data_IF_422205719792
#
_entry.id   IF_422205719792
#
_cell.length_a   1.000
_cell.length_b   1.000
_cell.length_c   1.000
_cell.angle_alpha   90.00
_cell.angle_beta   90.00
_cell.angle_gamma   90.00
#
_symmetry.space_group_name_H-M   'P 1'
#
loop_
_entity.id
_entity.type
_entity.pdbx_description
1 polymer ?
#
# COMPACT_ATOMS: atom_id res chain seq x y z
N UNK A 1 34.61 -8.89 -51.47
CA UNK A 1 33.50 -8.22 -50.69
C UNK A 1 34.17 -7.06 -49.93
N UNK A 2 33.06 -5.13 -50.43
CA UNK A 2 33.39 -3.98 -50.49
C UNK A 2 33.03 -4.06 -48.70
N UNK A 3 33.50 -3.22 -48.32
CA UNK A 3 33.03 -2.75 -46.85
C UNK A 3 31.73 -2.26 -47.04
N UNK A 4 31.63 -1.88 -48.01
CA UNK A 4 29.30 -1.54 -48.15
C UNK A 4 28.84 -2.34 -47.98
N UNK A 5 29.17 -3.91 -48.77
CA UNK A 5 28.38 -4.96 -48.52
C UNK A 5 28.21 -5.56 -47.12
N UNK A 6 29.06 -5.33 -46.45
CA UNK A 6 28.96 -5.51 -44.39
C UNK A 6 27.78 -4.68 -43.62
N UNK A 7 27.84 -3.61 -44.24
CA UNK A 7 26.86 -2.32 -43.27
C UNK A 7 25.16 -3.28 -44.04
N UNK A 8 25.06 -3.29 -44.55
CA UNK A 8 23.83 -3.79 -45.45
C UNK A 8 23.55 -5.17 -44.58
N UNK A 9 24.36 -5.93 -44.09
CA UNK A 9 23.71 -7.64 -43.64
C UNK A 9 23.48 -7.30 -41.83
N UNK A 10 23.91 -5.78 -41.40
CA UNK A 10 24.20 -5.87 -40.04
C UNK A 10 22.85 -5.35 -39.62
N UNK A 11 21.88 -3.94 -40.70
CA UNK A 11 20.94 -3.76 -40.22
C UNK A 11 19.92 -3.27 -41.07
N UNK A 12 18.93 -4.80 -41.20
CA UNK A 12 18.19 -5.03 -42.39
C UNK A 12 17.22 -4.43 -42.30
N UNK A 13 16.62 -3.18 -42.65
CA UNK A 13 15.15 -2.34 -42.77
C UNK A 13 14.80 -1.46 -40.85
N UNK A 14 15.80 -1.14 -40.75
CA UNK A 14 15.05 0.64 -39.90
C UNK A 14 14.63 1.55 -40.80
N UNK A 15 13.23 1.01 -41.55
CA UNK A 15 12.31 1.92 -42.01
C UNK A 15 12.11 2.77 -41.41
N UNK A 16 12.42 4.05 -41.55
CA UNK A 16 11.78 5.34 -41.22
C UNK A 16 10.30 5.28 -41.36
N UNK A 17 9.64 4.58 -40.41
CA UNK A 17 8.23 4.73 -40.46
C UNK A 17 7.90 5.82 -40.34
N UNK A 18 7.32 6.10 -41.40
CA UNK A 18 7.06 7.94 -41.70
C UNK A 18 5.92 8.02 -40.14
N UNK A 19 6.78 9.12 -39.40
CA UNK A 19 5.91 9.39 -38.24
C UNK A 19 4.93 10.27 -38.74
N UNK A 20 4.33 9.50 -38.89
CA UNK A 20 2.73 10.59 -38.80
C UNK A 20 2.52 11.54 -37.83
N UNK A 21 2.64 12.77 -38.23
CA UNK A 21 2.29 13.54 -37.54
C UNK A 21 0.75 13.42 -37.14
N UNK A 22 0.16 13.93 -35.81
CA UNK A 22 -0.88 13.48 -35.35
C UNK A 22 -1.31 15.32 -35.28
N UNK A 23 -2.60 15.14 -35.78
CA UNK A 23 -3.10 16.50 -35.93
C UNK A 23 -3.67 17.21 -34.63
N UNK A 24 -3.75 18.73 -34.71
CA UNK A 24 -4.13 19.41 -33.61
C UNK A 24 -5.41 18.85 -32.81
N UNK A 25 -6.22 18.10 -33.32
CA UNK A 25 -7.72 17.46 -33.03
C UNK A 25 -7.77 16.51 -32.71
N UNK A 26 -6.87 15.74 -32.94
CA UNK A 26 -6.62 14.40 -32.31
C UNK A 26 -6.22 14.55 -30.91
N UNK A 27 -5.27 15.42 -31.12
CA UNK A 27 -4.24 15.63 -29.93
C UNK A 27 -5.19 16.24 -28.40
N UNK A 28 -5.92 16.82 -29.11
CA UNK A 28 -7.39 18.08 -27.95
C UNK A 28 -8.16 16.17 -27.57
N UNK A 29 -8.34 15.64 -28.62
CA UNK A 29 -9.54 14.09 -28.10
C UNK A 29 -8.47 13.58 -27.28
N UNK A 30 -7.50 13.03 -27.75
CA UNK A 30 -6.12 12.24 -26.74
C UNK A 30 -6.27 13.26 -25.45
N UNK A 31 -5.97 14.70 -24.95
CA UNK A 31 -6.31 15.12 -23.95
C UNK A 31 -7.52 15.29 -23.22
N UNK A 32 -8.41 15.34 -24.18
CA UNK A 32 -9.78 15.22 -23.14
C UNK A 32 -10.06 13.35 -22.37
N UNK A 33 -9.68 12.65 -23.38
CA UNK A 33 -9.97 11.20 -23.15
C UNK A 33 -8.72 10.81 -21.79
N UNK A 34 -7.65 11.26 -21.94
CA UNK A 34 -6.46 11.04 -21.16
C UNK A 34 -6.57 11.58 -19.39
N UNK A 35 -7.51 12.91 -19.67
CA UNK A 35 -7.92 13.58 -18.27
C UNK A 35 -9.29 12.58 -17.85
N UNK A 36 -9.99 12.09 -18.72
CA UNK A 36 -11.10 11.36 -17.95
C UNK A 36 -10.56 10.10 -17.41
N UNK A 37 -9.61 9.52 -18.08
CA UNK A 37 -9.14 8.08 -17.72
C UNK A 37 -8.49 8.44 -16.50
N UNK A 38 -7.08 9.35 -16.59
CA UNK A 38 -6.69 9.52 -15.02
C UNK A 38 -7.87 9.53 -13.89
N UNK A 39 -8.92 10.55 -14.36
CA UNK A 39 -9.96 11.06 -13.12
C UNK A 39 -10.62 9.67 -12.90
N UNK A 40 -10.98 8.48 -13.25
CA UNK A 40 -11.34 7.25 -13.36
C UNK A 40 -10.54 6.92 -12.38
N UNK A 41 -9.52 6.15 -13.18
CA UNK A 41 -8.36 4.93 -12.46
C UNK A 41 -7.92 5.48 -11.23
N UNK A 42 -7.17 6.82 -10.77
CA UNK A 42 -6.78 6.93 -9.48
C UNK A 42 -7.92 7.67 -9.01
N UNK A 43 -9.81 7.26 -9.02
CA UNK A 43 -10.41 7.54 -8.11
C UNK A 43 -10.00 6.40 -7.22
N UNK A 44 -9.68 5.37 -7.34
CA UNK A 44 -9.78 4.05 -6.35
C UNK A 44 -8.36 3.98 -5.76
N UNK A 45 -7.13 4.81 -6.02
CA UNK A 45 -6.48 4.64 -5.28
C UNK A 45 -6.63 5.91 -4.27
N UNK A 46 -5.77 5.25 -3.02
CA UNK A 46 -5.73 6.69 -2.30
C UNK A 46 -4.98 7.64 -2.57
N UNK A 47 -5.45 8.94 -2.16
CA UNK A 47 -4.33 9.88 -2.08
C UNK A 47 -3.06 9.71 -1.51
N UNK A 48 -2.48 8.86 -0.11
CA UNK A 48 -1.49 8.69 0.63
C UNK A 48 -1.14 7.75 0.01
N UNK A 49 -1.49 6.86 -1.33
CA UNK A 49 -0.21 6.03 -1.58
C UNK A 49 0.51 6.31 -2.69
N UNK A 50 0.85 7.92 -2.95
CA UNK A 50 1.88 8.69 -3.44
C UNK A 50 2.74 9.25 -2.59
N UNK A 51 3.65 9.24 -3.01
CA UNK A 51 4.63 10.13 -2.35
C UNK A 51 4.29 11.48 -1.52
N UNK A 52 3.51 12.45 -2.34
CA UNK A 52 3.47 13.49 -2.34
C UNK A 52 1.99 13.42 -1.40
N UNK A 53 1.07 12.69 -0.87
CA UNK A 53 0.08 12.39 -0.05
C UNK A 53 -1.06 13.32 -0.98
N UNK A 54 -0.59 13.37 -2.38
CA UNK A 54 -2.27 13.67 -3.43
C UNK A 54 -2.39 13.02 -4.55
N UNK A 55 -3.28 12.74 -5.23
CA UNK A 55 -3.71 12.24 -6.71
C UNK A 55 -2.47 13.30 -7.86
N UNK A 56 -2.28 12.14 -8.51
CA UNK A 56 -1.01 13.11 -10.22
C UNK A 56 -2.06 13.62 -10.57
N UNK A 57 -2.23 14.87 -10.92
CA UNK A 57 -3.02 15.41 -12.45
C UNK A 57 -2.54 15.41 -13.36
N UNK A 58 -2.90 15.43 -14.84
CA UNK A 58 -2.40 14.86 -16.04
C UNK A 58 -1.25 15.68 -16.17
N UNK A 59 -1.09 16.93 -15.60
CA UNK A 59 0.43 17.45 -16.26
C UNK A 59 1.36 17.15 -15.45
N UNK A 60 1.47 15.99 -14.37
CA UNK A 60 1.94 15.07 -13.53
C UNK A 60 2.51 13.72 -14.20
N UNK A 61 1.73 13.37 -15.19
CA UNK A 61 1.62 12.59 -15.91
C UNK A 61 2.80 12.87 -17.59
N UNK A 62 2.16 13.46 -17.96
CA UNK A 62 2.77 14.50 -19.25
C UNK A 62 3.99 14.56 -19.24
N UNK A 63 4.53 15.47 -17.78
CA UNK A 63 5.75 15.51 -17.69
C UNK A 63 6.82 14.56 -16.63
N UNK A 64 5.98 13.27 -16.37
CA UNK A 64 6.85 12.30 -15.84
C UNK A 64 7.16 12.71 -14.73
N UNK A 65 6.04 13.00 -14.00
CA UNK A 65 6.71 13.65 -12.67
C UNK A 65 7.15 12.85 -11.48
N UNK A 66 7.92 12.98 -10.73
CA UNK A 66 8.27 12.13 -9.32
C UNK A 66 7.44 12.17 -8.82
N UNK A 67 5.69 12.85 -8.87
CA UNK A 67 4.96 12.19 -8.39
C UNK A 67 3.84 11.30 -8.61
N UNK A 68 4.32 11.04 -9.59
CA UNK A 68 3.13 9.74 -10.30
C UNK A 68 3.99 8.06 -9.35
N UNK A 69 4.70 8.39 -8.89
CA UNK A 69 5.35 7.47 -7.98
C UNK A 69 4.81 6.29 -7.00
N UNK A 70 4.61 5.83 -6.90
CA UNK A 70 3.71 5.07 -5.32
C UNK A 70 5.29 4.70 -4.57
N UNK A 71 4.57 5.36 -3.01
CA UNK A 71 5.60 5.75 -2.15
C UNK A 71 6.86 4.00 -1.63
N UNK A 72 6.32 3.07 -1.81
CA UNK A 72 6.97 1.64 -2.06
C UNK A 72 6.26 0.57 -2.51
N UNK A 73 6.49 1.06 -4.05
CA UNK A 73 5.98 0.35 -5.06
C UNK A 73 7.03 -0.39 -5.56
N UNK A 74 7.27 -1.61 -6.13
CA UNK A 74 8.17 -2.19 -7.17
C UNK A 74 8.11 -1.59 -8.12
N UNK A 75 9.11 -0.93 -9.29
CA UNK A 75 9.16 -0.68 -10.57
C UNK A 75 7.62 -1.29 -11.48
N UNK A 76 7.93 -2.98 -11.60
CA UNK A 76 7.29 -3.33 -12.56
C UNK A 76 5.58 -3.35 -12.22
N UNK A 77 5.08 -2.80 -10.86
CA UNK A 77 3.96 -2.86 -10.40
C UNK A 77 3.40 -1.05 -10.16
N UNK A 78 4.20 -0.42 -11.03
CA UNK A 78 3.68 1.32 -11.21
C UNK A 78 2.58 1.58 -11.54
N UNK A 79 2.41 2.68 -12.03
CA UNK A 79 1.16 2.90 -12.24
C UNK A 79 0.74 2.99 -13.71
N UNK A 80 2.03 2.99 -14.74
CA UNK A 80 1.82 2.18 -16.25
C UNK A 80 1.27 0.53 -16.07
N UNK A 81 1.33 -0.14 -14.92
CA UNK A 81 0.67 -1.05 -14.57
C UNK A 81 -0.59 -1.24 -14.38
N UNK A 82 -0.97 -0.45 -13.29
CA UNK A 82 -2.35 -0.05 -13.02
C UNK A 82 -3.04 0.38 -13.97
N UNK A 83 -2.99 0.95 -15.00
CA UNK A 83 -3.53 1.75 -16.02
C UNK A 83 -3.53 0.24 -17.14
N UNK A 84 -3.00 -0.48 -17.96
CA UNK A 84 -2.79 -1.46 -18.49
C UNK A 84 -3.33 -2.64 -18.10
N UNK A 85 -3.66 -2.54 -16.97
CA UNK A 85 -4.41 -3.77 -15.81
C UNK A 85 -5.79 -3.53 -15.25
N UNK A 86 -6.03 -2.35 -16.36
CA UNK A 86 -7.27 -1.51 -15.10
C UNK A 86 -8.71 -2.19 -15.10
N UNK A 87 -8.87 -3.10 -16.40
CA UNK A 87 -10.04 -3.57 -16.48
C UNK A 87 -10.17 -4.81 -15.82
N UNK A 88 -9.05 -5.88 -15.50
CA UNK A 88 -8.56 -6.62 -14.60
C UNK A 88 -8.79 -6.07 -12.87
N UNK A 89 -8.44 -5.40 -12.82
CA UNK A 89 -8.36 -4.59 -11.33
C UNK A 89 -10.29 -4.54 -11.09
N UNK A 90 -10.70 -3.85 -12.22
CA UNK A 90 -12.09 -2.90 -12.37
C UNK A 90 -13.25 -4.47 -12.05
N UNK A 91 -13.24 -5.43 -12.73
CA UNK A 91 -13.66 -6.81 -12.41
C UNK A 91 -13.67 -7.15 -11.26
N UNK A 92 -12.39 -7.15 -10.72
CA UNK A 92 -12.34 -7.75 -8.89
C UNK A 92 -12.57 -6.60 -8.00
N UNK A 93 -13.62 -5.30 -8.54
CA UNK A 93 -14.21 -4.77 -7.75
C UNK A 93 -12.60 -3.74 -6.66
N UNK A 94 -11.31 -3.85 -7.33
CA UNK A 94 -10.20 -4.04 -7.04
C UNK A 94 -10.12 -3.80 -5.55
N UNK A 95 -10.96 -5.42 -4.87
CA UNK A 95 -10.36 -6.23 -3.87
C UNK A 95 -9.36 -7.11 -4.20
N UNK A 96 -8.40 -7.29 -3.08
CA UNK A 96 -7.81 -8.77 -3.17
C UNK A 96 -8.41 -9.44 -2.78
N UNK A 97 -7.83 -10.58 -3.64
CA UNK A 97 -8.44 -12.71 -3.13
C UNK A 97 -7.32 -13.54 -3.20
N UNK A 98 -7.48 -14.31 -2.76
CA UNK A 98 -6.31 -15.54 -2.79
C UNK A 98 -6.66 -16.19 -3.52
N UNK A 99 -5.68 -16.50 -4.68
CA UNK A 99 -5.72 -17.02 -5.85
C UNK A 99 -6.19 -16.34 -7.19
N UNK A 100 -5.94 -15.04 -7.05
CA UNK A 100 -6.00 -13.97 -8.10
C UNK A 100 -5.03 -14.17 -8.59
N UNK A 101 -4.98 -13.34 -9.90
CA UNK A 101 -3.36 -12.92 -10.23
C UNK A 101 -2.32 -12.31 -9.40
N UNK A 102 -1.17 -12.89 -9.49
CA UNK A 102 0.22 -12.54 -8.21
C UNK A 102 -0.05 -11.12 -8.07
N UNK A 103 0.21 -10.42 -9.79
CA UNK A 103 0.35 -9.53 -9.53
C UNK A 103 -0.58 -8.32 -9.51
N UNK A 104 -2.16 -9.08 -9.71
CA UNK A 104 -2.84 -7.59 -9.69
C UNK A 104 -3.30 -7.55 -8.05
N UNK A 105 -3.48 -8.59 -7.62
CA UNK A 105 -2.91 -8.53 -6.08
C UNK A 105 -1.87 -7.19 -5.07
N UNK A 106 -0.66 -7.94 -5.81
CA UNK A 106 0.45 -7.25 -5.49
C UNK A 106 0.13 -5.42 -5.50
N UNK A 107 -0.34 -5.77 -6.94
CA UNK A 107 -0.82 -3.70 -7.02
C UNK A 107 -1.90 -3.50 -5.73
N UNK A 108 -2.91 -4.03 -6.15
CA UNK A 108 -3.95 -3.64 -5.19
C UNK A 108 -3.69 -3.63 -3.23
N UNK A 109 -2.38 -4.38 -2.64
CA UNK A 109 -1.69 -4.35 -1.89
C UNK A 109 -1.23 -3.10 -1.61
N UNK A 110 -0.36 -2.60 -2.50
CA UNK A 110 0.81 -1.77 -2.92
C UNK A 110 0.28 -0.57 -2.63
N UNK A 111 -1.03 -0.20 -3.51
CA UNK A 111 -1.57 1.03 -3.99
C UNK A 111 -2.89 1.17 -2.97
N UNK A 112 -3.35 0.36 -2.16
CA UNK A 112 -3.82 0.35 -1.06
C UNK A 112 -5.45 0.72 -1.33
N UNK A 113 -5.92 0.09 -2.58
CA UNK A 113 -7.16 -0.03 -3.51
C UNK A 113 -7.55 -0.44 -2.32
N UNK A 114 -7.71 -1.96 -1.96
CA UNK A 114 -9.00 -2.13 -1.07
C UNK A 114 -8.18 -1.78 0.75
N UNK A 115 -9.51 -1.42 1.50
CA UNK A 115 -9.25 -1.23 2.14
C UNK A 115 -9.01 -1.80 3.56
N UNK A 116 -8.91 -3.51 3.12
CA UNK A 116 -9.29 -4.35 4.24
C UNK A 116 -7.73 -5.25 3.75
N UNK A 117 -6.80 -4.88 3.20
CA UNK A 117 -5.85 -5.32 2.26
C UNK A 117 -5.38 -3.91 1.98
N UNK A 118 -3.85 -3.54 2.61
CA UNK A 118 -3.07 -2.68 2.29
C UNK A 118 -1.79 -2.77 3.31
N UNK A 119 -0.76 -2.11 3.11
CA UNK A 119 0.19 -1.83 3.67
C UNK A 119 0.01 -0.33 3.81
N UNK A 120 -1.16 0.28 3.60
CA UNK A 120 -1.22 1.69 3.78
C UNK A 120 -1.60 1.50 5.46
N UNK A 121 -1.45 2.17 6.69
CA UNK A 121 -1.91 1.94 7.98
C UNK A 121 -2.67 3.52 8.30
N UNK A 122 -3.20 4.51 7.33
CA UNK A 122 -4.06 5.18 7.16
C UNK A 122 -5.64 4.61 7.02
N UNK A 123 -5.48 3.21 6.88
CA UNK A 123 -6.33 2.71 6.68
C UNK A 123 -6.93 2.04 8.04
N UNK A 124 -8.15 1.82 8.60
CA UNK A 124 -8.17 1.81 10.28
C UNK A 124 -8.13 0.57 10.66
N UNK A 125 -8.83 -0.23 9.38
CA UNK A 125 -8.83 -1.90 9.63
C UNK A 125 -7.64 -2.18 9.87
N UNK A 126 -6.18 -1.43 8.80
CA UNK A 126 -4.97 -1.96 8.86
C UNK A 126 -4.40 -1.76 10.51
N UNK A 127 -4.31 -0.71 10.38
CA UNK A 127 -3.89 -0.18 11.85
C UNK A 127 -4.75 -0.90 12.93
N UNK A 128 -5.67 -1.25 12.84
CA UNK A 128 -5.52 -2.10 14.21
C UNK A 128 -5.75 -3.81 14.18
N UNK A 129 -5.31 -4.17 12.89
CA UNK A 129 -4.76 -4.90 12.92
C UNK A 129 -3.38 -5.65 13.29
N UNK A 130 -2.85 -4.36 13.02
CA UNK A 130 -1.30 -3.89 12.68
C UNK A 130 -1.14 -3.82 14.54
N UNK A 131 -2.21 -3.42 15.58
CA UNK A 131 -1.46 -2.98 16.64
C UNK A 131 -1.74 -4.47 17.43
N UNK A 132 -2.76 -4.97 17.32
CA UNK A 132 -3.25 -6.81 17.82
C UNK A 132 -2.69 -7.85 17.23
N UNK A 133 -2.18 -7.40 16.09
CA UNK A 133 -0.44 -8.34 15.76
C UNK A 133 0.30 -8.44 16.86
N UNK A 134 1.15 -7.26 16.60
CA UNK A 134 1.85 -6.46 17.66
C UNK A 134 2.29 -6.77 19.15
N UNK A 135 0.86 -6.38 19.42
CA UNK A 135 0.57 -6.56 21.02
C UNK A 135 0.88 -8.74 20.72
N UNK A 136 0.04 -8.84 20.54
CA UNK A 136 0.14 -10.00 20.18
C UNK A 136 1.68 -11.22 20.14
N UNK A 137 2.76 -10.73 19.01
CA UNK A 137 3.99 -11.15 19.33
C UNK A 137 4.53 -11.09 20.44
N UNK A 138 4.68 -9.29 21.05
CA UNK A 138 5.34 -9.02 22.20
C UNK A 138 4.93 -10.22 23.45
N UNK A 139 3.83 -10.70 23.60
CA UNK A 139 2.77 -11.54 24.15
C UNK A 139 3.32 -13.10 24.70
N UNK A 140 3.51 -13.29 22.93
CA UNK A 140 4.00 -14.59 22.43
C UNK A 140 5.58 -14.65 23.29
N UNK A 141 6.03 -13.86 22.63
CA UNK A 141 7.73 -13.82 22.91
C UNK A 141 8.26 -13.61 24.28
N UNK A 142 7.62 -13.38 25.29
CA UNK A 142 6.87 -12.79 26.97
C UNK A 142 7.09 -14.90 27.38
N UNK A 143 6.67 -15.70 26.43
CA UNK A 143 6.26 -16.75 26.65
C UNK A 143 4.89 -16.64 27.64
N UNK A 144 4.01 -15.55 27.25
CA UNK A 144 2.50 -15.81 28.02
C UNK A 144 1.75 -16.37 27.38
N UNK A 145 0.79 -17.36 27.31
CA UNK A 145 -0.30 -17.80 26.85
C UNK A 145 -1.10 -16.58 25.87
N UNK A 146 -1.54 -16.78 24.90
CA UNK A 146 -2.06 -16.23 23.70
C UNK A 146 -3.14 -16.93 22.92
N UNK A 147 -4.36 -17.42 23.70
CA UNK A 147 -5.51 -17.79 23.44
C UNK A 147 -6.90 -17.65 22.78
N UNK A 148 -6.47 -16.42 21.78
CA UNK A 148 -6.96 -15.75 21.50
C UNK A 148 -6.05 -15.59 19.60
N UNK A 149 -5.09 -15.94 19.06
CA UNK A 149 -4.64 -16.59 18.07
C UNK A 149 -5.15 -17.77 17.91
N UNK A 150 -5.37 -18.17 16.75
CA UNK A 150 -6.21 -19.35 16.54
C UNK A 150 -4.91 -20.39 15.72
N UNK A 151 -5.04 -21.51 16.08
CA UNK A 151 -3.60 -22.37 16.13
C UNK A 151 -2.76 -22.28 14.49
N UNK A 152 -1.74 -21.95 14.18
CA UNK A 152 -0.83 -21.97 13.52
C UNK A 152 -0.89 -21.10 12.21
N UNK A 153 -1.73 -19.71 13.11
CA UNK A 153 -1.41 -18.04 12.33
C UNK A 153 -0.38 -17.29 12.97
N UNK A 154 0.65 -17.70 14.05
CA UNK A 154 1.41 -16.92 14.38
C UNK A 154 2.68 -16.38 12.71
N UNK A 155 3.06 -17.43 11.85
CA UNK A 155 3.64 -17.11 11.22
C UNK A 155 3.25 -16.02 10.42
N UNK A 156 1.81 -16.44 10.19
CA UNK A 156 1.05 -14.90 8.86
C UNK A 156 1.21 -13.63 9.74
N UNK A 157 0.96 -13.83 10.97
CA UNK A 157 0.74 -12.57 11.74
C UNK A 157 2.60 -11.65 11.78
N UNK A 158 3.27 -12.72 11.92
CA UNK A 158 5.05 -12.21 12.20
C UNK A 158 5.31 -11.72 10.82
N UNK A 159 5.13 -12.74 9.56
CA UNK A 159 5.04 -11.89 8.43
C UNK A 159 4.68 -10.97 8.21
N UNK A 160 3.15 -10.60 8.25
CA UNK A 160 2.60 -9.47 7.99
C UNK A 160 3.52 -8.29 8.55
N UNK A 161 3.49 -8.08 10.37
CA UNK A 161 4.01 -6.89 11.05
C UNK A 161 5.70 -7.10 9.90
N UNK A 162 6.13 -7.82 9.70
CA UNK A 162 7.32 -7.32 8.76
C UNK A 162 7.67 -6.76 7.96
N UNK A 163 6.89 -7.21 6.68
CA UNK A 163 6.42 -6.73 5.73
C UNK A 163 6.03 -5.33 5.72
N UNK A 164 4.63 -5.24 6.65
CA UNK A 164 4.20 -3.83 7.09
C UNK A 164 5.71 -2.74 7.70
N UNK A 165 6.38 -2.62 8.14
CA UNK A 165 7.65 -2.58 8.55
C UNK A 165 8.38 -2.17 7.67
N UNK A 166 8.84 -2.97 6.60
CA UNK A 166 9.51 -3.13 5.13
C UNK A 166 9.05 -1.75 4.28
N UNK A 167 7.44 -1.88 4.17
CA UNK A 167 6.78 -1.24 3.58
C UNK A 167 6.67 0.14 3.27
N UNK A 168 6.80 0.53 5.54
CA UNK A 168 6.92 1.81 5.78
C UNK A 168 7.99 2.38 5.87
N UNK A 169 9.35 1.46 6.06
CA UNK A 169 10.53 2.25 6.47
C UNK A 169 11.18 2.07 5.43
N UNK A 170 11.76 2.78 4.06
CA UNK A 170 11.84 2.39 2.78
C UNK A 170 13.16 1.73 2.53
N UNK A 171 13.52 0.78 2.44
CA UNK A 171 14.60 0.36 1.37
C UNK A 171 14.33 -0.12 0.54
N UNK A 172 15.57 -0.43 -0.51
CA UNK A 172 15.36 -1.27 -1.86
C UNK A 172 15.01 -2.71 -1.69
N UNK A 173 14.72 -3.12 -0.94
CA UNK A 173 14.39 -4.14 -0.34
C UNK A 173 12.66 -4.98 -0.40
N UNK A 174 12.86 -5.02 -1.38
CA UNK A 174 10.92 -5.36 -1.31
C UNK A 174 10.58 -7.26 -0.70
N UNK A 175 11.83 -7.31 -0.26
CA UNK A 175 11.63 -9.33 -0.19
C UNK A 175 10.60 -9.35 1.14
N UNK A 176 10.67 -8.48 2.07
CA UNK A 176 9.18 -9.05 3.01
C UNK A 176 7.86 -8.72 2.55
N UNK A 177 7.52 -7.41 2.12
CA UNK A 177 6.27 -7.83 1.11
C UNK A 177 6.17 -8.79 0.49
N UNK A 178 6.71 -8.95 -0.56
CA UNK A 178 7.22 -10.38 -1.20
C UNK A 178 6.54 -11.54 -0.77
N UNK A 179 7.89 -11.84 0.21
CA UNK A 179 7.75 -13.02 0.77
C UNK A 179 5.84 -13.29 1.63
N UNK A 180 5.69 -12.04 2.26
CA UNK A 180 4.05 -12.27 2.83
C UNK A 180 3.19 -12.11 1.67
N UNK A 181 3.17 -11.53 0.91
CA UNK A 181 1.99 -11.88 -0.69
C UNK A 181 2.06 -12.92 -0.98
N UNK A 182 3.22 -13.74 -0.92
CA UNK A 182 3.20 -15.09 -1.83
C UNK A 182 2.54 -16.26 -0.76
N UNK A 183 2.79 -15.95 0.63
CA UNK A 183 2.13 -16.66 1.37
C UNK A 183 0.65 -16.32 1.89
N UNK A 184 -0.16 -15.50 1.52
CA UNK A 184 -0.97 -14.71 1.84
C UNK A 184 -1.77 -15.20 0.70
N UNK A 185 -1.46 -15.10 -0.74
CA UNK A 185 -1.93 -15.54 -1.46
C UNK A 185 -2.54 -17.44 -1.88
N UNK A 186 -1.46 -17.95 -1.15
CA UNK A 186 -1.19 -19.39 -1.32
C UNK A 186 -2.30 -20.14 -0.20
N UNK A 187 -1.84 -19.03 0.88
CA UNK A 187 -2.70 -19.35 2.42
C UNK A 187 -3.99 -19.33 2.33
N UNK A 188 -4.96 -19.75 3.69
CA UNK A 188 -5.81 -20.14 3.80
C UNK A 188 -6.21 -19.01 5.02
N UNK A 189 -5.19 -17.80 5.45
CA UNK A 189 -5.77 -16.93 6.63
C UNK A 189 -5.43 -15.71 6.04
N UNK A 190 -6.10 -15.31 6.71
CA UNK A 190 -6.47 -13.66 6.33
C UNK A 190 -6.12 -12.54 7.38
N UNK A 191 -6.08 -11.32 6.89
CA UNK A 191 -6.71 -9.91 7.52
C UNK A 191 -8.20 -10.03 8.33
N UNK A 192 -8.46 -9.23 9.51
CA UNK A 192 -9.18 -9.12 10.43
C UNK A 192 -10.11 -8.05 9.51
N UNK A 193 -11.40 -8.33 9.31
CA UNK A 193 -12.04 -7.52 8.36
C UNK A 193 -13.18 -6.53 9.69
N UNK A 194 -12.61 -5.56 9.96
CA UNK A 194 -14.27 -4.33 10.94
C UNK A 194 -14.70 -4.52 10.00
N UNK A 195 -16.06 -4.10 11.15
CA UNK A 195 -17.24 -3.04 10.16
C UNK A 195 -17.21 -1.69 11.21
N UNK A 196 -17.69 -0.75 10.66
CA UNK A 196 -17.38 0.34 10.88
C UNK A 196 -17.63 0.53 12.43
N UNK A 197 -19.25 0.35 12.96
CA UNK A 197 -19.63 0.34 14.24
C UNK A 197 -18.31 -0.31 15.27
N UNK A 198 -17.29 -1.34 14.98
CA UNK A 198 -16.39 -2.00 15.61
C UNK A 198 -15.31 -0.49 15.24
N UNK A 199 -14.47 -0.33 14.33
CA UNK A 199 -14.24 0.46 14.13
C UNK A 199 -14.01 1.77 14.42
N UNK A 200 -15.50 2.47 15.32
CA UNK A 200 -15.95 3.57 15.85
C UNK A 200 -15.40 3.35 17.22
N UNK A 201 -16.32 2.36 18.03
CA UNK A 201 -15.62 1.81 19.25
C UNK A 201 -14.38 1.92 19.49
N UNK A 202 -13.54 1.54 18.62
CA UNK A 202 -12.18 1.87 18.78
C UNK A 202 -11.25 2.99 18.83
N UNK A 203 -12.08 4.10 18.49
CA UNK A 203 -11.66 5.24 17.93
C UNK A 203 -11.05 5.79 19.15
N UNK A 204 -11.50 5.74 20.32
CA UNK A 204 -11.02 6.44 21.23
C UNK A 204 -9.83 6.03 22.51
N UNK A 205 -9.74 4.90 21.79
CA UNK A 205 -8.31 3.89 22.50
C UNK A 205 -7.47 4.66 22.97
N UNK A 206 -6.49 5.67 21.94
CA UNK A 206 -5.65 6.47 21.82
C UNK A 206 -5.31 7.52 23.13
N UNK A 207 -6.77 8.02 23.39
CA UNK A 207 -6.73 9.00 23.78
C UNK A 207 -7.36 8.57 25.59
N UNK A 208 -6.99 7.72 25.66
CA UNK A 208 -7.33 7.35 27.16
C UNK A 208 -5.65 6.13 27.85
N UNK A 209 -4.96 6.86 27.25
CA UNK A 209 -3.67 6.06 27.16
C UNK A 209 -2.82 6.77 27.85
N UNK A 210 -2.63 6.83 28.98
CA UNK A 210 -1.63 7.54 29.77
C UNK A 210 -0.16 6.98 29.92
N UNK A 211 0.35 7.68 28.98
CA UNK A 211 1.64 7.33 29.01
C UNK A 211 2.47 7.79 30.10
N UNK A 212 3.27 6.53 30.68
CA UNK A 212 4.04 6.51 31.98
C UNK A 212 5.33 6.63 31.20
N UNK A 213 6.70 7.75 32.25
CA UNK A 213 7.82 8.24 31.73
C UNK A 213 8.75 6.93 31.18
N UNK A 214 8.84 6.09 32.53
CA UNK A 214 9.49 4.72 32.38
C UNK A 214 8.78 3.81 31.00
N UNK A 215 7.72 4.14 30.04
CA UNK A 215 7.93 2.98 28.90
C UNK A 215 8.80 3.60 27.89
N UNK A 216 9.13 5.39 27.90
CA UNK A 216 9.35 6.03 26.97
C UNK A 216 10.87 5.29 26.85
N UNK A 217 11.79 4.92 27.71
CA UNK A 217 13.25 4.56 28.32
C UNK A 217 13.24 3.39 27.38
N UNK A 218 12.06 2.42 27.32
CA UNK A 218 12.50 0.96 26.79
C UNK A 218 11.89 0.64 25.50
N UNK A 219 11.74 2.05 24.57
CA UNK A 219 10.92 1.89 23.20
C UNK A 219 12.27 2.27 22.29
N UNK A 220 13.38 3.16 22.80
CA UNK A 220 14.49 3.53 21.93
C UNK A 220 15.14 3.55 20.43
N UNK A 221 14.16 2.00 19.99
CA UNK A 221 14.45 1.03 18.95
C UNK A 221 12.88 0.55 18.35
N UNK A 222 12.12 0.87 17.92
CA UNK A 222 10.61 -0.38 17.44
C UNK A 222 11.32 -1.59 17.44
N UNK A 223 11.83 -1.84 16.37
CA UNK A 223 12.41 -3.42 16.11
C UNK A 223 13.15 -4.23 17.19
N UNK A 224 14.28 -3.51 17.96
CA UNK A 224 15.06 -3.49 18.79
C UNK A 224 14.05 -4.55 20.23
N UNK A 225 12.87 -3.60 20.71
CA UNK A 225 11.66 -3.97 21.69
C UNK A 225 10.87 -5.18 20.90
N UNK A 226 10.25 -5.12 19.70
CA UNK A 226 10.12 -6.46 19.07
C UNK A 226 10.55 -8.09 19.58
N UNK A 227 12.30 -7.64 19.50
CA UNK A 227 13.42 -8.78 19.58
C UNK A 227 12.99 -9.19 21.09
N UNK A 228 13.83 -8.08 21.65
CA UNK A 228 14.32 -8.24 22.84
C UNK A 228 13.41 -8.02 24.03
N UNK A 229 12.60 -6.52 23.98
CA UNK A 229 11.65 -5.70 24.75
C UNK A 229 11.00 -6.82 25.59
N UNK A 230 10.44 -7.84 24.96
CA UNK A 230 9.23 -8.25 25.84
C UNK A 230 9.38 -8.93 26.91
N UNK A 231 11.21 -9.76 26.99
CA UNK A 231 11.22 -10.85 27.57
C UNK A 231 11.84 -9.83 29.10
N UNK A 232 12.17 -8.69 28.82
CA UNK A 232 12.48 -7.45 29.84
C UNK A 232 11.16 -7.13 30.95
N UNK A 233 9.82 -7.65 30.60
CA UNK A 233 8.68 -7.49 31.06
C UNK A 233 7.87 -8.71 32.13
N UNK A 234 7.38 -8.52 33.09
CA UNK A 234 6.54 -9.40 34.10
C UNK A 234 5.20 -9.30 33.06
N UNK A 235 4.55 -10.39 33.46
CA UNK A 235 3.14 -10.44 32.70
C UNK A 235 1.95 -9.49 33.14
N UNK A 236 1.76 -9.21 34.85
CA UNK A 236 1.44 -8.27 35.01
C UNK A 236 2.09 -6.86 34.29
N UNK A 237 3.26 -6.31 33.77
CA UNK A 237 3.82 -5.81 33.17
C UNK A 237 3.34 -5.45 31.62
N UNK A 238 2.95 -6.49 30.67
CA UNK A 238 2.69 -7.00 29.80
C UNK A 238 1.19 -7.04 29.51
N UNK A 239 0.27 -7.02 30.86
CA UNK A 239 -1.06 -7.12 31.12
C UNK A 239 -1.71 -5.45 30.70
N UNK A 240 -0.52 -4.76 31.86
CA UNK A 240 -1.23 -3.55 31.66
C UNK A 240 -0.69 -2.07 30.90
N UNK A 241 0.53 -2.72 30.09
CA UNK A 241 1.55 -2.26 29.32
C UNK A 241 1.62 -2.49 27.95
N UNK A 242 1.54 -4.11 27.50
CA UNK A 242 1.92 -4.55 26.50
C UNK A 242 1.26 -3.51 24.81
N UNK A 243 -0.19 -3.71 25.04
CA UNK A 243 -0.65 -3.00 23.98
C UNK A 243 -0.71 -1.02 24.14
N UNK A 244 -0.17 -0.47 25.06
CA UNK A 244 0.45 0.93 24.52
C UNK A 244 1.35 1.03 24.10
N UNK A 245 2.43 -0.20 24.75
CA UNK A 245 3.61 -0.56 23.91
C UNK A 245 3.60 -0.93 22.38
N UNK A 246 2.35 -1.14 22.15
CA UNK A 246 2.07 -1.72 20.98
C UNK A 246 1.69 -0.49 20.30
N UNK A 247 1.09 0.42 20.11
CA UNK A 247 0.27 1.55 19.66
C UNK A 247 1.56 2.67 19.78
N UNK A 248 2.34 2.54 20.60
CA UNK A 248 3.76 3.40 20.44
C UNK A 248 5.00 2.91 19.40
N UNK A 249 4.63 1.40 19.44
CA UNK A 249 5.77 0.57 18.39
C UNK A 249 5.44 0.85 16.86
N UNK A 250 4.07 1.34 16.74
CA UNK A 250 3.24 1.68 14.81
C UNK A 250 3.46 2.74 14.79
N UNK A 251 3.12 3.58 16.00
CA UNK A 251 3.63 5.66 15.66
C UNK A 251 4.68 5.60 15.63
N UNK A 252 6.35 5.20 16.02
CA UNK A 252 7.13 5.21 16.18
C UNK A 252 7.34 4.98 15.03
N UNK A 253 6.55 3.33 14.06
CA UNK A 253 7.65 3.03 12.72
C UNK A 253 6.96 3.77 11.78
N UNK A 254 5.76 4.70 11.72
CA UNK A 254 5.24 5.55 11.69
C UNK A 254 5.76 6.96 11.10
N UNK A 255 6.69 7.65 12.09
CA UNK A 255 7.61 8.57 12.35
C UNK A 255 8.40 8.77 11.59
N UNK A 256 9.05 7.16 11.65
CA UNK A 256 10.48 7.10 11.02
C UNK A 256 9.91 7.04 9.61
N UNK A 257 8.91 6.41 9.57
CA UNK A 257 9.13 5.79 7.84
C UNK A 257 8.87 8.04 7.16
N UNK A 258 7.78 8.44 7.90
CA UNK A 258 7.52 9.43 7.61
C UNK A 258 8.77 10.78 7.20
N UNK A 259 10.25 10.29 8.21
CA UNK A 259 10.76 11.24 8.24
C UNK A 259 11.65 10.60 6.92
N UNK A 260 11.74 9.54 7.01
CA UNK A 260 12.62 8.83 5.41
C UNK A 260 12.38 9.20 4.35
N UNK A 261 10.72 10.01 4.44
CA UNK A 261 10.24 10.81 3.05
C UNK A 261 10.82 12.17 2.98
N UNK A 262 10.95 12.84 4.30
CA UNK A 262 11.46 14.01 4.38
C UNK A 262 12.80 14.19 4.07
N UNK A 263 13.63 12.93 4.19
CA UNK A 263 15.38 12.96 3.82
C UNK A 263 15.17 12.25 2.42
N UNK A 264 14.68 12.31 1.70
CA UNK A 264 14.50 12.07 0.29
C UNK A 264 14.72 13.67 0.04
N UNK A 265 15.96 14.26 -1.33
CA UNK A 265 16.27 15.69 -1.39
C UNK A 265 15.26 15.70 -2.01
N UNK A 266 13.77 15.41 -1.75
CA UNK A 266 12.78 16.86 -2.21
C UNK A 266 13.36 17.94 -1.53
N UNK A 267 14.34 19.09 -1.99
CA UNK A 267 14.62 20.25 -1.99
C UNK A 267 12.88 20.51 -2.06
N UNK A 268 12.38 21.17 -1.42
CA UNK A 268 11.38 22.53 -1.84
C UNK A 268 12.01 22.93 -3.38
N UNK A 269 12.14 22.30 -4.06
CA UNK A 269 11.94 23.25 -5.65
C UNK A 269 10.05 23.91 -4.86
N UNK A 270 10.23 25.32 -4.52
CA UNK A 270 9.44 26.47 -4.57
C UNK A 270 9.58 25.37 -6.29
N UNK A 271 7.99 24.58 -6.82
CA UNK A 271 7.85 24.81 -7.94
C UNK A 271 7.74 26.30 -8.69
N UNK A 272 8.66 26.88 -9.24
CA UNK A 272 8.21 28.16 -9.74
C UNK A 272 6.72 27.63 -10.03
N UNK A 273 5.74 28.63 -10.03
CA UNK A 273 4.92 28.83 -11.37
C UNK A 273 5.22 28.74 -12.38
N UNK A 274 5.70 27.24 -13.01
CA UNK A 274 5.46 26.76 -14.35
C UNK A 274 4.53 26.98 -15.33
N UNK A 275 4.31 28.25 -15.45
CA UNK A 275 3.54 29.03 -16.40
C UNK A 275 3.93 28.76 -17.02
N UNK A 276 4.61 27.92 -17.77
CA UNK A 276 4.60 27.04 -18.99
C UNK A 276 3.56 25.81 -18.89
N UNK A 277 2.52 26.56 -19.15
CA UNK A 277 1.74 25.85 -20.13
C UNK A 277 2.50 24.92 -20.94
N UNK A 278 2.58 24.03 -20.54
CA UNK A 278 2.84 22.54 -21.75
C UNK A 278 1.73 22.81 -22.65
N UNK A 279 2.58 23.22 -23.77
CA UNK A 279 1.38 22.53 -25.08
C UNK A 279 1.21 21.36 -24.86
N UNK A 280 -0.21 20.85 -25.33
CA UNK A 280 -0.56 19.85 -25.51
C UNK A 280 0.48 19.20 -26.80
N UNK A 281 0.97 19.92 -27.60
CA UNK A 281 1.89 19.57 -28.87
C UNK A 281 3.11 19.23 -28.63
N UNK A 282 3.71 19.36 -27.30
CA UNK A 282 5.04 18.73 -26.61
C UNK A 282 4.86 18.14 -25.75
N UNK A 283 3.87 16.91 -25.48
CA UNK A 283 3.17 16.15 -25.01
C UNK A 283 3.87 14.76 -25.80
N UNK A 284 4.40 13.96 -25.05
CA UNK A 284 5.42 12.81 -25.39
C UNK A 284 4.23 11.97 -25.75
N UNK A 285 3.42 11.74 -26.54
CA UNK A 285 1.95 10.72 -26.80
C UNK A 285 2.48 8.97 -26.75
N UNK A 286 3.92 8.82 -27.10
CA UNK A 286 4.45 7.41 -27.48
C UNK A 286 5.03 7.11 -25.83
N UNK A 287 4.83 8.13 -24.77
CA UNK A 287 5.17 7.75 -23.67
C UNK A 287 4.47 6.67 -22.81
N UNK A 288 4.96 5.67 -22.25
CA UNK A 288 4.21 4.36 -21.72
C UNK A 288 3.10 4.67 -21.30
N UNK A 289 3.09 5.81 -19.86
CA UNK A 289 2.33 5.75 -19.54
C UNK A 289 1.23 6.81 -19.71
N UNK A 290 1.49 8.04 -20.79
CA UNK A 290 0.61 8.90 -21.48
C UNK A 290 -0.19 7.66 -22.47
N UNK A 291 0.62 6.94 -22.91
CA UNK A 291 -0.39 6.00 -24.14
C UNK A 291 -1.20 5.11 -23.54
N UNK A 292 -0.92 4.22 -22.16
CA UNK A 292 -1.98 3.85 -21.53
C UNK A 292 -3.09 4.30 -20.81
N UNK A 293 -2.78 5.59 -20.91
CA UNK A 293 -4.45 6.45 -20.39
C UNK A 293 -5.05 7.11 -21.71
N UNK A 294 -4.47 6.68 -22.87
CA UNK A 294 -5.60 6.96 -24.08
C UNK A 294 -5.83 5.82 -25.28
N UNK A 295 -5.04 4.85 -24.72
CA UNK A 295 -5.37 3.40 -25.48
C UNK A 295 -7.04 3.15 -24.53
N UNK A 296 -7.78 3.26 -25.47
CA UNK A 296 -9.18 3.27 -25.10
C UNK A 296 -9.23 1.74 -25.02
N UNK A 297 -9.80 1.52 -23.35
CA UNK A 297 -11.08 -0.01 -23.23
C UNK A 297 -12.04 0.62 -23.43
N UNK A 298 -12.56 0.79 -24.78
CA UNK A 298 -13.82 1.08 -25.78
C UNK A 298 -15.08 0.06 -24.44
N UNK A 299 -14.71 -0.65 -23.78
CA UNK A 299 -15.56 -1.59 -22.97
C UNK A 299 -15.68 -1.27 -21.57
N UNK A 300 -15.16 -0.22 -21.09
CA UNK A 300 -15.27 0.46 -19.45
C UNK A 300 -17.36 0.43 -19.37
N UNK A 301 -18.09 0.17 -19.66
CA UNK A 301 -19.09 -0.26 -19.73
C UNK A 301 -19.46 -1.05 -19.05
N UNK A 302 -18.83 -1.24 -17.58
CA UNK A 302 -18.96 -1.75 -16.56
C UNK A 302 -20.53 -3.24 -16.48
N UNK A 303 -20.22 -4.05 -17.38
CA UNK A 303 -21.62 -5.24 -16.84
C UNK A 303 -20.74 -6.03 -16.40
N UNK A 304 -21.53 -6.17 -15.45
CA UNK A 304 -21.31 -7.03 -14.20
C UNK A 304 -20.87 -8.32 -14.42
N UNK A 305 -19.62 -9.33 -14.27
CA UNK A 305 -19.73 -10.46 -13.95
C UNK A 305 -19.76 -10.62 -12.39
N UNK A 306 -20.78 -10.88 -11.74
CA UNK A 306 -20.76 -11.68 -10.55
C UNK A 306 -19.92 -13.00 -10.63
N UNK A 307 -19.05 -13.41 -10.23
CA UNK A 307 -18.33 -14.71 -10.49
C UNK A 307 -17.62 -15.06 -9.26
N UNK A 308 -18.69 -16.45 -8.60
CA UNK A 308 -17.94 -17.01 -7.88
C UNK A 308 -17.71 -16.51 -6.22
N UNK A 309 -18.59 -16.88 -5.66
CA UNK A 309 -18.20 -16.62 -3.83
C UNK A 309 -17.39 -18.51 -3.81
N UNK A 310 -16.21 -17.53 -3.81
CA UNK A 310 -14.99 -18.54 -3.54
C UNK A 310 -15.06 -18.77 -1.61
N UNK A 311 -14.97 -19.30 -1.13
CA UNK A 311 -14.66 -19.81 1.04
C UNK A 311 -13.67 -18.66 1.47
N UNK A 312 -14.08 -17.68 1.80
CA UNK A 312 -13.75 -16.26 2.72
C UNK A 312 -12.41 -17.28 3.46
N UNK A 313 -10.96 -16.54 2.98
CA UNK A 313 -10.02 -17.17 3.98
C UNK A 313 -10.41 -16.73 5.50
N UNK A 314 -10.30 -17.68 6.63
CA UNK A 314 -10.56 -17.60 7.21
C UNK A 314 -9.24 -16.34 8.10
N UNK A 315 -10.05 -15.43 8.68
CA UNK A 315 -9.47 -14.21 9.78
C UNK A 315 -8.24 -14.90 11.05
N UNK A 316 -7.07 -14.22 10.53
CA UNK A 316 -5.82 -14.77 11.91
C UNK A 316 -6.65 -14.85 13.57
N UNK A 317 -7.61 -13.96 13.87
CA UNK A 317 -8.33 -13.79 14.73
C UNK A 317 -9.82 -13.62 14.90
N UNK A 318 -10.93 -13.56 15.67
CA UNK A 318 -12.23 -13.42 14.90
C UNK A 318 -11.58 -11.62 15.67
N UNK A 319 -12.95 -10.51 15.35
CA UNK A 319 -12.20 -9.54 15.41
C UNK A 319 -13.36 -8.92 17.02
N UNK A 320 -14.20 -9.87 17.31
CA UNK A 320 -15.07 -9.70 18.22
C UNK A 320 -13.98 -9.62 19.62
N UNK A 321 -13.22 -11.35 19.77
CA UNK A 321 -12.11 -10.93 20.89
C UNK A 321 -10.84 -10.25 20.39
N UNK A 322 -10.59 -9.52 19.39
CA UNK A 322 -9.99 -8.30 18.83
C UNK A 322 -9.71 -6.88 20.10
N UNK A 323 -11.60 -6.47 19.78
CA UNK A 323 -11.95 -5.13 20.01
C UNK A 323 -12.48 -5.76 21.84
N UNK A 324 -12.87 -6.63 22.41
CA UNK A 324 -12.53 -7.61 23.67
C UNK A 324 -11.16 -6.97 24.09
N UNK A 325 -10.42 -7.43 23.63
CA UNK A 325 -8.92 -7.53 24.12
C UNK A 325 -8.47 -5.99 24.27
N UNK A 326 -8.59 -5.32 23.29
CA UNK A 326 -8.40 -3.79 23.17
C UNK A 326 -8.98 -3.27 24.15
N UNK A 327 -10.61 -3.59 24.78
CA UNK A 327 -10.86 -2.48 25.61
C UNK A 327 -10.47 -3.10 27.05
N UNK A 328 -9.87 -4.52 27.47
CA UNK A 328 -10.29 -5.22 28.40
C UNK A 328 -8.81 -4.58 28.96
N UNK A 329 -7.87 -3.75 28.14
CA UNK A 329 -6.42 -3.48 27.90
C UNK A 329 -6.80 -1.79 28.73
N UNK A 330 -7.77 -1.37 28.19
CA UNK A 330 -7.89 0.42 29.11
C UNK A 330 -8.57 0.05 30.34
N UNK A 331 -9.08 -0.94 30.82
CA UNK A 331 -9.69 -1.09 32.07
C UNK A 331 -11.04 -0.41 31.70
N UNK A 332 -11.97 -0.62 32.43
CA UNK A 332 -13.35 -0.06 32.83
C UNK A 332 -13.23 1.35 33.08
N UNK A 333 -12.72 2.12 33.54
CA UNK A 333 -12.39 4.09 33.20
C UNK A 333 -13.07 4.51 32.00
N UNK A 334 -13.86 4.00 31.47
CA UNK A 334 -14.39 4.48 30.75
C UNK A 334 -16.47 5.02 31.68
N UNK A 335 -16.77 4.39 32.49
CA UNK A 335 -17.59 4.61 33.62
C UNK A 335 -17.53 5.75 34.59
N UNK A 336 -16.33 6.58 35.07
CA UNK A 336 -16.01 7.30 35.70
C UNK A 336 -16.60 8.85 35.02
#
# INVERSE_FOLDING_TARGET
>A
MSMDDLTNILMPGMGLEDEEEMCDEDMLANHRLAKKNLKFIVAKIPAKAFKQGRKPSIWDIYTSSPRVIAYCCPTRLDLRFVFSCYDQLSDLWFIAKPGQDVDVNRAIWYWGMDKSHSFLAENRGIYYNLLVMVFTIAHSRAGYPTPWIAPGTEPFVNQFVEAWVAYVIPGENFSKPEEFLATWTEGKTDLMVFTEGQLDAMKFWPKGMKKKKALNDLLWNPMDFLVHGPGLLTQRQMDEYGMLLAYEFVNKVLCVGKKAQDRSPGGRMADPVVKHLLRIQDVNWKAPLVRALVEDDDDMDLERHTTGQKQRAEAWMDSTQAIAMLQQQLGDRGQE
#
